data_IF_567682416331
#
_entry.id   IF_567682416331
#
_cell.length_a   1.000
_cell.length_b   1.000
_cell.length_c   1.000
_cell.angle_alpha   90.00
_cell.angle_beta   90.00
_cell.angle_gamma   90.00
#
_symmetry.space_group_name_H-M   'P 1'
#
loop_
_entity.id
_entity.type
_entity.pdbx_description
1 polymer ?
#
# COMPACT_ATOMS: atom_id res chain seq x y z
N UNK A 1 4.11 23.48 0.63
CA UNK A 1 4.82 22.48 -0.19
C UNK A 1 4.32 20.84 0.24
N UNK A 2 3.55 20.71 -0.61
CA UNK A 2 2.95 18.88 -0.32
C UNK A 2 4.42 17.70 0.04
N UNK A 3 4.67 17.63 1.05
CA UNK A 3 5.43 16.46 1.04
C UNK A 3 5.00 14.83 0.35
N UNK A 4 6.45 14.33 -0.19
CA UNK A 4 5.74 13.09 -0.49
C UNK A 4 5.22 12.04 -0.07
N UNK A 5 4.48 11.33 -0.38
CA UNK A 5 3.52 9.98 0.34
C UNK A 5 4.03 9.14 -0.11
N UNK A 6 4.31 7.83 1.05
CA UNK A 6 4.67 6.54 0.80
C UNK A 6 3.44 6.04 0.93
N UNK A 7 2.49 4.92 -0.40
CA UNK A 7 1.68 3.53 0.11
C UNK A 7 2.05 2.79 -0.12
N UNK A 8 2.26 1.84 0.91
CA UNK A 8 2.51 0.08 0.89
C UNK A 8 1.11 -0.50 1.10
N UNK A 9 1.05 -1.48 0.14
CA UNK A 9 -0.15 -2.15 0.08
C UNK A 9 0.19 -3.75 0.26
N UNK A 10 -0.24 -4.61 1.29
CA UNK A 10 -0.79 -6.39 0.92
C UNK A 10 -1.49 -6.55 -0.26
N UNK A 11 -1.24 -8.07 -0.53
CA UNK A 11 -2.32 -8.22 -1.70
C UNK A 11 -3.39 -9.31 -1.34
N UNK A 12 -2.86 -10.29 -1.15
CA UNK A 12 -4.04 -11.30 -0.61
C UNK A 12 -5.22 -10.63 0.10
N UNK A 13 -6.54 -10.84 0.03
CA UNK A 13 -7.77 -10.52 0.63
C UNK A 13 -8.07 -8.48 0.92
N UNK A 14 -6.51 -8.27 -0.06
CA UNK A 14 -6.56 -6.59 0.15
C UNK A 14 -6.53 -6.18 -1.26
N UNK A 15 -5.82 -6.27 -2.24
CA UNK A 15 -6.18 -5.91 -4.10
C UNK A 15 -7.29 -6.57 -4.36
N UNK A 16 -7.90 -6.70 -5.22
CA UNK A 16 -8.67 -6.73 -6.23
C UNK A 16 -8.37 -7.72 -6.78
N UNK A 17 -7.13 -8.01 -6.84
CA UNK A 17 -6.32 -9.17 -7.38
C UNK A 17 -5.74 -10.22 -6.89
N UNK A 18 -6.14 -10.09 -5.55
CA UNK A 18 -5.31 -10.91 -4.64
C UNK A 18 -6.10 -11.96 -4.42
N UNK A 19 -5.89 -13.31 -3.57
CA UNK A 19 -6.22 -14.65 -3.37
C UNK A 19 -6.56 -15.01 -1.93
N UNK A 20 -7.69 -14.33 -1.37
CA UNK A 20 -8.90 -13.83 -2.30
C UNK A 20 -8.94 -12.48 -2.12
N UNK A 21 -9.68 -12.20 -3.72
CA UNK A 21 -10.06 -10.83 -3.37
C UNK A 21 -9.95 -10.12 -2.75
N UNK A 22 -9.18 -8.57 -2.93
CA UNK A 22 -10.36 -7.81 -1.72
C UNK A 22 -10.80 -6.39 -2.49
N UNK A 23 -10.77 -5.52 -1.43
CA UNK A 23 -11.73 -4.28 -1.93
C UNK A 23 -10.59 -3.42 -2.69
N UNK A 24 -9.39 -3.44 -2.96
CA UNK A 24 -8.85 -1.84 -3.39
C UNK A 24 -8.46 -2.43 -4.41
N UNK A 25 -9.11 -1.09 -5.72
CA UNK A 25 -8.94 -1.58 -7.07
C UNK A 25 -7.69 -1.24 -7.45
N UNK A 26 -6.89 -1.55 -8.30
CA UNK A 26 -5.76 -1.40 -9.22
C UNK A 26 -5.68 0.05 -9.60
N UNK A 27 -6.88 0.59 -10.27
CA UNK A 27 -6.91 2.15 -10.55
C UNK A 27 -6.57 3.01 -9.57
N UNK A 28 -6.55 3.04 -8.36
CA UNK A 28 -6.35 2.99 -7.06
C UNK A 28 -5.09 3.64 -6.88
N UNK A 29 -4.59 2.54 -7.24
CA UNK A 29 -2.75 2.29 -7.19
C UNK A 29 -2.12 3.05 -8.61
N UNK A 30 -2.65 2.72 -9.86
CA UNK A 30 -2.54 3.82 -10.56
C UNK A 30 -3.16 5.80 -10.18
N UNK A 31 -3.40 5.72 -9.69
CA UNK A 31 -3.86 6.96 -9.29
C UNK A 31 -3.03 7.28 -8.32
N UNK A 32 -2.63 6.66 -7.27
CA UNK A 32 -1.06 6.80 -6.40
C UNK A 32 -0.46 7.38 -7.23
N UNK A 33 0.28 7.13 -8.35
CA UNK A 33 0.90 6.72 -8.92
C UNK A 33 0.99 7.70 -9.69
N UNK A 34 0.41 8.46 -10.35
CA UNK A 34 -0.05 9.64 -11.16
C UNK A 34 0.19 11.13 -10.19
N UNK A 35 -0.44 10.88 -8.48
CA UNK A 35 -0.27 11.44 -7.64
C UNK A 35 0.96 11.89 -7.46
N UNK A 36 1.69 11.02 -7.71
CA UNK A 36 3.82 11.62 -7.52
C UNK A 36 3.85 11.14 -5.91
N UNK A 37 2.94 9.88 -5.88
CA UNK A 37 3.53 8.74 -4.82
C UNK A 37 4.22 7.51 -4.70
N UNK A 38 5.26 6.94 -3.84
CA UNK A 38 5.98 6.06 -3.70
C UNK A 38 4.91 4.67 -2.97
N UNK A 39 5.26 3.91 -4.68
CA UNK A 39 4.01 2.81 -4.04
C UNK A 39 4.54 1.60 -4.43
N UNK A 40 4.43 0.21 -3.28
CA UNK A 40 4.68 -0.87 -3.52
C UNK A 40 4.37 -1.60 -2.59
N UNK A 41 4.49 -3.01 -2.36
CA UNK A 41 3.96 -4.05 -2.22
C UNK A 41 4.54 -4.45 -0.56
N UNK A 42 3.69 -4.87 0.42
CA UNK A 42 4.56 -5.29 1.53
C UNK A 42 3.51 -6.66 2.31
N UNK A 43 4.19 -7.72 1.66
CA UNK A 43 3.00 -9.45 1.92
C UNK A 43 3.80 -9.81 2.01
N UNK A 44 3.59 -11.65 2.59
CA UNK A 44 3.59 -12.58 3.02
C UNK A 44 4.03 -13.25 2.00
N UNK A 45 3.70 -13.19 0.56
CA UNK A 45 3.74 -13.47 -0.34
C UNK A 45 5.29 -13.39 -0.96
N UNK A 46 6.36 -14.51 -1.21
CA UNK A 46 7.57 -14.39 -1.71
C UNK A 46 7.88 -13.17 -2.92
N UNK A 47 8.96 -12.19 -2.64
CA UNK A 47 9.50 -11.62 -3.76
C UNK A 47 9.32 -11.29 -5.17
N UNK A 48 9.57 -12.83 -5.62
CA UNK A 48 9.09 -13.15 -6.59
C UNK A 48 7.53 -13.30 -7.20
N UNK A 49 6.68 -13.73 -6.59
CA UNK A 49 5.43 -13.37 -6.57
C UNK A 49 4.78 -11.74 -6.77
N UNK A 50 5.23 -11.24 -6.10
CA UNK A 50 5.05 -10.14 -5.81
C UNK A 50 5.46 -9.22 -7.02
N UNK A 51 6.44 -9.22 -7.60
CA UNK A 51 7.30 -9.12 -8.75
C UNK A 51 6.67 -9.89 -9.85
N UNK A 52 6.19 -10.68 -9.91
CA UNK A 52 4.88 -11.34 -11.12
C UNK A 52 3.82 -10.42 -10.89
N UNK A 53 2.97 -10.26 -9.83
CA UNK A 53 1.74 -9.18 -10.01
C UNK A 53 1.92 -8.19 -10.30
N UNK A 54 3.26 -7.17 -10.06
CA UNK A 54 3.56 -5.77 -10.92
C UNK A 54 3.84 -5.70 -12.15
N UNK A 55 4.49 -6.65 -12.82
CA UNK A 55 4.90 -7.05 -13.98
C UNK A 55 3.32 -7.74 -15.21
N UNK A 56 2.65 -8.38 -14.47
CA UNK A 56 1.19 -8.54 -14.86
C UNK A 56 0.25 -7.18 -14.99
N UNK A 57 0.52 -6.30 -13.85
CA UNK A 57 -0.29 -5.23 -13.73
C UNK A 57 0.10 -4.02 -15.04
N UNK A 58 1.27 -4.09 -15.21
CA UNK A 58 2.41 -3.25 -15.80
C UNK A 58 2.54 -1.62 -15.05
N UNK A 59 2.95 -1.98 -13.96
CA UNK A 59 3.03 -0.72 -12.99
C UNK A 59 4.14 -0.94 -12.63
N UNK A 60 5.27 -0.19 -12.48
CA UNK A 60 6.33 -0.36 -11.49
C UNK A 60 6.65 -0.11 -10.22
N UNK A 61 6.84 -0.81 -9.77
CA UNK A 61 6.61 -0.63 -7.89
C UNK A 61 7.94 0.28 -7.64
N UNK A 62 8.03 1.21 -6.84
CA UNK A 62 8.59 2.19 -6.30
C UNK A 62 9.90 0.69 -5.30
N UNK A 63 9.12 -0.12 -4.64
CA UNK A 63 9.47 -1.15 -3.70
C UNK A 63 8.79 -2.39 -3.74
N UNK A 64 8.96 -3.28 -3.04
CA UNK A 64 8.48 -4.73 -3.13
C UNK A 64 9.61 -5.16 -1.18
N UNK A 65 8.60 -5.52 -0.50
CA UNK A 65 8.75 -5.96 1.20
C UNK A 65 8.24 -6.86 1.26
N UNK A 66 8.89 -7.84 2.25
CA UNK A 66 7.71 -8.71 3.23
C UNK A 66 7.05 -8.27 4.69
N UNK A 67 5.99 -8.24 4.93
CA UNK A 67 5.55 -7.82 6.38
C UNK A 67 6.44 -7.26 7.10
N UNK A 68 7.27 -8.30 7.24
CA UNK A 68 8.52 -7.80 8.63
C UNK A 68 9.43 -7.12 8.39
N UNK A 69 9.56 -6.74 7.00
CA UNK A 69 10.79 -5.73 6.30
C UNK A 69 10.29 -4.33 6.42
N UNK A 70 8.68 -4.04 6.58
CA UNK A 70 8.23 -2.63 6.47
C UNK A 70 8.92 -1.29 6.76
N UNK A 71 9.63 -2.00 7.60
CA UNK A 71 10.19 -0.51 8.62
C UNK A 71 11.51 -0.30 7.76
N UNK A 72 12.41 -0.85 6.96
CA UNK A 72 13.34 -0.67 5.71
C UNK A 72 12.77 0.71 4.50
N UNK A 73 11.35 0.49 4.25
CA UNK A 73 10.42 1.34 3.60
C UNK A 73 10.75 2.75 3.97
N UNK A 74 10.55 2.52 5.06
CA UNK A 74 10.26 4.37 5.78
C UNK A 74 11.52 4.55 6.33
N UNK A 75 13.09 3.73 6.72
CA UNK A 75 14.23 4.31 6.47
C UNK A 75 15.01 4.47 5.09
N UNK A 76 14.67 3.76 3.99
CA UNK A 76 14.66 4.25 2.15
C UNK A 76 13.92 5.28 2.11
N UNK A 77 13.29 5.69 2.26
CA UNK A 77 12.23 6.76 1.71
C UNK A 77 11.94 8.12 2.74
N UNK A 78 12.36 9.35 2.44
CA UNK A 78 11.95 10.54 3.20
C UNK A 78 10.56 10.76 2.76
N UNK A 79 9.25 10.92 3.50
CA UNK A 79 7.83 10.84 3.21
C UNK A 79 7.13 11.81 4.61
N UNK A 80 6.13 12.69 3.96
CA UNK A 80 5.92 13.25 4.83
C UNK A 80 4.40 12.66 5.63
N UNK A 81 3.91 11.43 5.01
CA UNK A 81 2.98 10.51 5.33
C UNK A 81 3.54 9.21 5.53
N UNK A 82 3.33 8.12 5.53
CA UNK A 82 3.67 6.68 5.42
C UNK A 82 2.18 5.86 5.81
N UNK A 83 1.57 5.45 4.67
CA UNK A 83 0.05 4.33 5.03
C UNK A 83 0.58 3.38 4.63
N UNK A 84 0.08 2.03 5.01
CA UNK A 84 0.00 0.94 5.10
C UNK A 84 -1.21 0.42 5.11
N UNK A 85 -1.70 -0.43 3.81
CA UNK A 85 -3.23 -0.82 3.28
C UNK A 85 -2.95 -2.22 2.89
N UNK A 86 -4.02 -2.76 4.35
CA UNK A 86 -4.11 -4.38 4.26
C UNK A 86 -5.36 -4.52 4.90
N UNK A 87 -5.68 -6.00 4.90
CA UNK A 87 -6.78 -6.59 5.56
C UNK A 87 -6.83 -7.32 6.88
N UNK A 88 -5.57 -7.79 7.33
CA UNK A 88 -5.45 -8.07 8.68
C UNK A 88 -4.78 -7.76 10.34
N UNK A 89 -4.68 -8.12 11.40
CA UNK A 89 -3.89 -7.59 12.20
C UNK A 89 -2.24 -7.86 12.13
N UNK A 90 -2.10 -8.71 11.26
CA UNK A 90 -0.71 -8.63 11.00
C UNK A 90 -0.66 -7.42 10.23
N UNK A 91 -1.20 -7.22 9.12
CA UNK A 91 -0.85 -6.15 8.64
C UNK A 91 -0.82 -4.25 9.60
N UNK A 92 -1.73 -4.65 10.21
CA UNK A 92 -1.97 -3.50 11.70
C UNK A 92 -0.85 -3.54 12.34
N UNK A 93 -0.57 -4.62 12.88
CA UNK A 93 0.92 -4.54 13.66
C UNK A 93 2.12 -3.99 12.92
N UNK A 94 2.55 -4.79 11.84
CA UNK A 94 3.55 -4.36 10.93
C UNK A 94 3.66 -3.24 10.95
N UNK A 95 2.99 -2.37 10.13
CA UNK A 95 2.89 -1.00 10.44
C UNK A 95 3.11 0.17 11.20
N UNK A 96 2.42 -0.16 12.53
CA UNK A 96 2.52 0.26 14.22
C UNK A 96 3.98 0.50 14.00
N UNK A 97 4.31 -0.86 14.09
CA UNK A 97 6.02 -1.09 14.81
C UNK A 97 7.04 -0.45 13.26
N UNK A 98 6.07 -0.42 12.35
CA UNK A 98 7.06 0.56 10.88
C UNK A 98 6.76 1.92 11.30
N UNK A 99 5.94 2.26 12.45
CA UNK A 99 5.61 4.22 12.23
C UNK A 99 4.90 4.32 10.77
N UNK A 100 4.26 3.09 10.16
CA UNK A 100 3.24 3.67 9.29
C UNK A 100 1.92 3.74 9.92
N UNK A 101 0.85 4.47 9.29
CA UNK A 101 -0.74 4.28 9.43
C UNK A 101 -1.22 3.72 8.70
N UNK A 102 -1.82 2.41 9.56
CA UNK A 102 -2.85 1.09 8.65
C UNK A 102 -3.81 1.80 8.27
N UNK A 103 -4.51 1.42 7.66
CA UNK A 103 -5.76 1.71 6.98
C UNK A 103 -6.04 0.33 6.37
N UNK A 104 -7.69 0.02 7.13
CA UNK A 104 -8.10 -1.14 7.20
C UNK A 104 -8.98 -1.29 5.48
N UNK A 105 -8.38 -2.34 4.66
CA UNK A 105 -8.78 -2.79 3.53
C UNK A 105 -10.66 -3.65 3.63
N UNK A 106 -11.08 -3.22 4.49
CA UNK A 106 -12.68 -3.30 4.37
C UNK A 106 -13.55 -2.51 3.79
N UNK A 107 -14.64 -2.81 2.73
CA UNK A 107 -15.85 -1.81 2.31
C UNK A 107 -15.82 -0.37 3.10
N UNK A 108 -16.09 -0.52 4.33
CA UNK A 108 -16.33 0.67 5.28
C UNK A 108 -15.04 1.82 5.54
N UNK A 109 -14.01 1.02 5.89
CA UNK A 109 -13.17 1.68 6.03
C UNK A 109 -12.43 2.31 4.69
N UNK A 110 -12.60 1.44 3.53
CA UNK A 110 -12.30 1.83 2.18
C UNK A 110 -12.43 3.20 1.38
N UNK A 111 -14.14 3.19 1.84
CA UNK A 111 -14.69 4.50 1.57
C UNK A 111 -14.38 5.80 2.02
N UNK A 112 -14.12 5.98 3.45
CA UNK A 112 -13.63 6.61 4.44
C UNK A 112 -11.80 7.28 3.75
N UNK A 113 -11.08 6.31 3.74
CA UNK A 113 -9.65 6.19 3.61
C UNK A 113 -9.59 6.77 1.93
N UNK A 114 -10.24 6.57 1.43
CA UNK A 114 -10.35 6.82 -0.36
C UNK A 114 -10.45 8.38 -0.53
N UNK A 115 -11.29 8.73 0.30
CA UNK A 115 -11.48 10.17 0.32
C UNK A 115 -10.90 11.38 1.63
N UNK A 116 -9.68 10.62 1.60
CA UNK A 116 -8.86 11.46 2.70
C UNK A 116 -7.00 11.03 1.97
N UNK A 117 -6.77 10.01 0.88
CA UNK A 117 -5.55 10.21 0.90
C UNK A 117 -5.89 10.24 -0.80
N UNK A 118 -7.22 10.36 -1.00
CA UNK A 118 -7.64 10.82 -2.94
C UNK A 118 -8.00 12.27 -3.11
N UNK A 119 -8.51 12.41 -1.73
CA UNK A 119 -9.45 14.08 -2.05
C UNK A 119 -9.03 15.28 -2.29
N UNK A 120 -9.60 15.93 -2.82
CA UNK A 120 -8.36 17.04 -3.56
C UNK A 120 -8.28 17.94 -1.92
N UNK A 121 -6.99 17.68 -1.70
CA UNK A 121 -6.25 19.04 -0.73
C UNK A 121 -6.56 20.44 -0.96
N UNK A 122 -7.13 20.70 0.32
CA UNK A 122 -8.19 21.93 0.37
C UNK A 122 -7.44 23.28 0.32
#
# INVERSE_FOLDING_TARGET
>A
MSGLIVVSFDIDGTLEIGEPPGVVPIVLIRTAKRLGYLVGSCSDRPLTYQQAVWERLGIAPDFMVLKHRLADVRRRFAAAAYYHIGDSDTDARYASAAGFRFLEADPVAHAAWVAELFGPSG
#
